data_IF_281331300434
#
_entry.id   IF_281331300434
#
_cell.length_a   1.000
_cell.length_b   1.000
_cell.length_c   1.000
_cell.angle_alpha   90.00
_cell.angle_beta   90.00
_cell.angle_gamma   90.00
#
_symmetry.space_group_name_H-M   'P 1'
#
loop_
_entity.id
_entity.type
_entity.pdbx_description
1 polymer ?
#
# COMPACT_ATOMS: atom_id res chain seq x y z
N UNK A 1 -6.37 16.95 -33.65
CA UNK A 1 -8.07 17.51 -34.67
C UNK A 1 -9.05 16.32 -34.37
N UNK A 2 -8.20 14.69 -34.52
CA UNK A 2 -9.62 13.80 -34.71
C UNK A 2 -9.97 13.15 -32.98
N UNK A 3 -8.91 13.40 -32.21
CA UNK A 3 -9.75 12.93 -30.91
C UNK A 3 -10.53 13.89 -30.42
N UNK A 4 -10.36 15.42 -30.76
CA UNK A 4 -11.85 16.64 -30.94
C UNK A 4 -13.28 16.20 -31.02
N UNK A 5 -13.27 15.62 -32.64
CA UNK A 5 -13.93 14.95 -33.19
C UNK A 5 -14.60 13.95 -32.35
N UNK A 6 -13.80 12.72 -32.43
CA UNK A 6 -14.68 11.33 -31.55
C UNK A 6 -15.21 11.90 -30.46
N UNK A 7 -14.99 12.88 -29.12
CA UNK A 7 -15.19 13.47 -28.13
C UNK A 7 -16.55 14.12 -28.45
N UNK A 8 -16.67 14.85 -29.38
CA UNK A 8 -18.29 15.63 -29.40
C UNK A 8 -19.23 14.70 -30.19
N UNK A 9 -18.98 13.67 -31.18
CA UNK A 9 -19.89 12.49 -31.43
C UNK A 9 -20.32 11.46 -30.10
N UNK A 10 -19.01 11.12 -29.22
CA UNK A 10 -19.65 10.49 -28.03
C UNK A 10 -20.91 11.03 -27.22
N UNK A 11 -20.68 12.31 -27.20
CA UNK A 11 -21.67 12.72 -26.42
C UNK A 11 -22.91 13.21 -26.75
N UNK A 12 -23.30 13.11 -28.30
CA UNK A 12 -24.11 12.90 -29.30
C UNK A 12 -24.52 12.05 -28.51
N UNK A 13 -24.28 10.23 -29.07
CA UNK A 13 -24.26 9.01 -28.91
C UNK A 13 -25.18 8.69 -27.61
N UNK A 14 -24.83 9.16 -26.50
CA UNK A 14 -25.09 8.94 -25.35
C UNK A 14 -26.48 9.74 -24.65
N UNK A 15 -26.80 10.70 -25.56
CA UNK A 15 -27.77 11.89 -25.17
C UNK A 15 -29.28 11.04 -25.94
N UNK A 16 -28.63 10.24 -27.44
CA UNK A 16 -30.17 9.93 -28.11
C UNK A 16 -30.33 8.84 -27.47
N UNK A 17 -28.75 7.85 -26.82
CA UNK A 17 -29.65 6.83 -26.03
C UNK A 17 -30.38 6.77 -24.99
N UNK A 18 -30.00 7.74 -23.67
CA UNK A 18 -30.46 7.80 -23.17
C UNK A 18 -32.23 8.17 -23.22
N UNK A 19 -32.48 9.38 -24.73
CA UNK A 19 -33.75 9.96 -25.07
C UNK A 19 -34.49 8.78 -24.95
N UNK A 20 -33.75 7.66 -25.64
CA UNK A 20 -34.65 6.22 -26.50
C UNK A 20 -35.29 5.53 -24.68
N UNK A 21 -34.44 5.60 -23.82
CA UNK A 21 -34.62 4.70 -22.98
C UNK A 21 -35.43 5.35 -21.70
N UNK A 22 -35.23 6.88 -21.70
CA UNK A 22 -35.73 7.21 -20.52
C UNK A 22 -35.67 9.18 -20.71
N UNK A 23 -36.48 9.41 -21.85
CA UNK A 23 -36.49 10.23 -22.56
C UNK A 23 -36.71 12.41 -21.45
N UNK A 24 -37.14 11.98 -20.52
CA UNK A 24 -37.17 13.15 -19.37
C UNK A 24 -35.80 13.82 -19.01
N UNK A 25 -34.77 12.25 -19.23
CA UNK A 25 -33.51 12.31 -18.37
C UNK A 25 -31.95 12.40 -19.28
N UNK A 26 -32.26 12.73 -20.68
CA UNK A 26 -31.83 13.01 -21.37
C UNK A 26 -30.84 14.55 -21.23
N UNK A 27 -31.29 15.29 -20.64
CA UNK A 27 -30.72 16.76 -20.37
C UNK A 27 -29.55 16.13 -19.21
N UNK A 28 -29.26 14.90 -18.58
CA UNK A 28 -28.41 14.65 -17.46
C UNK A 28 -26.91 14.48 -18.19
N UNK A 29 -26.66 14.45 -19.52
CA UNK A 29 -25.49 13.82 -20.26
C UNK A 29 -25.28 15.28 -20.49
N UNK A 30 -24.26 15.64 -20.15
CA UNK A 30 -23.15 17.53 -20.48
C UNK A 30 -22.22 16.83 -20.47
N UNK A 31 -21.76 17.75 -21.06
CA UNK A 31 -20.44 17.75 -22.08
C UNK A 31 -19.46 18.15 -21.15
N UNK A 32 -18.20 17.39 -20.57
CA UNK A 32 -17.55 18.27 -19.56
C UNK A 32 -16.19 19.06 -20.55
N UNK A 33 -16.20 20.33 -20.14
CA UNK A 33 -15.03 21.50 -20.76
C UNK A 33 -14.13 22.05 -19.48
N UNK A 34 -13.80 21.26 -18.65
CA UNK A 34 -13.04 21.70 -17.65
C UNK A 34 -11.48 21.29 -18.11
N UNK A 35 -10.62 22.22 -17.53
CA UNK A 35 -9.37 22.11 -17.62
C UNK A 35 -8.58 20.98 -16.83
N UNK A 36 -9.47 20.84 -15.90
CA UNK A 36 -8.60 19.32 -14.62
C UNK A 36 -9.48 18.39 -15.22
N UNK A 37 -9.28 17.42 -15.64
CA UNK A 37 -9.28 15.82 -14.93
C UNK A 37 -10.97 15.84 -15.13
N UNK A 38 -12.15 15.40 -15.36
CA UNK A 38 -13.52 15.09 -14.84
C UNK A 38 -13.21 14.76 -13.09
N UNK A 39 -12.76 13.19 -13.33
CA UNK A 39 -12.51 12.53 -11.65
C UNK A 39 -12.14 13.60 -11.08
N UNK A 40 -10.93 14.11 -11.02
CA UNK A 40 -10.19 15.19 -10.13
C UNK A 40 -11.14 16.19 -9.81
N UNK A 41 -12.09 17.15 -10.65
CA UNK A 41 -12.58 18.23 -10.17
C UNK A 41 -13.67 17.99 -9.60
N UNK A 42 -14.87 16.76 -9.59
CA UNK A 42 -15.85 16.10 -8.76
C UNK A 42 -15.14 14.88 -7.57
N UNK A 43 -13.76 15.26 -7.05
CA UNK A 43 -13.24 14.46 -6.25
C UNK A 43 -13.05 12.95 -6.63
N UNK A 44 -13.27 12.33 -7.74
CA UNK A 44 -14.00 10.87 -7.68
C UNK A 44 -12.10 10.05 -7.40
N UNK A 45 -11.42 10.41 -8.28
CA UNK A 45 -10.20 9.63 -8.16
C UNK A 45 -9.34 10.05 -6.46
N UNK A 46 -10.08 10.72 -5.59
CA UNK A 46 -9.80 10.49 -4.25
C UNK A 46 -10.64 9.84 -3.34
N UNK A 47 -11.87 9.69 -4.28
CA UNK A 47 -12.94 8.78 -3.20
C UNK A 47 -12.13 6.94 -3.51
N UNK A 48 -11.90 7.17 -4.88
CA UNK A 48 -11.39 5.47 -5.10
C UNK A 48 -10.17 5.27 -4.27
N UNK A 49 -9.35 6.04 -4.37
CA UNK A 49 -8.20 6.22 -3.50
C UNK A 49 -8.14 5.70 -2.20
N UNK A 50 -9.20 6.29 -1.81
CA UNK A 50 -9.56 6.32 -0.11
C UNK A 50 -10.16 4.68 -0.02
N UNK A 51 -11.39 4.74 -0.85
CA UNK A 51 -12.36 3.41 -1.21
C UNK A 51 -11.31 2.25 -1.44
N UNK A 52 -10.10 2.15 -1.76
CA UNK A 52 -9.36 0.73 -2.47
C UNK A 52 -7.98 0.59 -1.84
N UNK A 53 -7.75 1.42 -0.57
CA UNK A 53 -6.52 1.30 0.23
C UNK A 53 -6.71 0.31 1.37
N UNK A 54 -5.49 0.06 1.93
CA UNK A 54 -5.40 -0.94 2.58
C UNK A 54 -6.40 -0.94 4.46
N UNK A 55 -6.24 0.74 4.60
CA UNK A 55 -7.10 1.22 5.65
C UNK A 55 -8.04 2.30 5.17
N UNK A 56 -9.28 1.90 5.64
CA UNK A 56 -10.47 2.38 5.21
C UNK A 56 -11.24 3.00 6.65
N UNK A 57 -11.21 4.57 6.71
CA UNK A 57 -11.84 5.08 8.04
C UNK A 57 -13.45 5.25 7.04
N UNK A 58 -13.96 5.15 8.38
CA UNK A 58 -15.46 5.45 8.25
C UNK A 58 -16.00 6.58 9.44
N UNK A 59 -16.65 6.15 10.28
CA UNK A 59 -17.38 7.28 11.42
C UNK A 59 -16.38 7.58 12.03
N UNK A 60 -16.44 8.92 12.10
CA UNK A 60 -15.70 9.74 13.33
C UNK A 60 -14.23 9.09 13.63
N UNK A 61 -13.56 8.63 12.73
CA UNK A 61 -12.56 8.33 13.08
C UNK A 61 -11.45 6.90 13.30
N UNK A 62 -12.85 6.06 13.41
CA UNK A 62 -12.76 4.88 12.74
C UNK A 62 -12.55 4.64 11.96
N UNK A 63 -11.33 3.09 12.02
CA UNK A 63 -11.47 2.50 10.79
C UNK A 63 -11.48 0.97 10.57
N UNK A 64 -11.62 0.53 9.37
CA UNK A 64 -11.10 -0.53 8.81
C UNK A 64 -9.85 -0.93 8.52
N UNK A 65 -8.70 -2.17 8.82
CA UNK A 65 -7.42 -2.52 7.87
C UNK A 65 -8.03 -4.22 6.97
N UNK A 66 -7.79 -3.60 6.12
CA UNK A 66 -8.46 -5.05 4.93
C UNK A 66 -7.04 -5.77 4.26
N UNK A 67 -7.31 -6.91 4.59
CA UNK A 67 -5.52 -7.71 4.13
C UNK A 67 -6.17 -8.72 3.33
N UNK A 68 -5.54 -9.59 2.53
CA UNK A 68 -5.82 -9.98 1.76
C UNK A 68 -4.74 -11.27 1.91
N UNK A 69 -4.81 -12.66 2.33
CA UNK A 69 -4.15 -13.70 2.47
C UNK A 69 -4.51 -14.60 1.53
N UNK A 70 -3.07 -15.45 1.51
CA UNK A 70 -3.44 -16.30 0.41
C UNK A 70 -4.53 -17.58 0.28
N UNK A 71 -5.55 -17.50 1.60
CA UNK A 71 -6.18 -17.97 1.38
C UNK A 71 -7.87 -17.64 1.80
N UNK A 72 -8.02 -16.22 2.48
CA UNK A 72 -8.74 -15.92 3.50
C UNK A 72 -9.12 -14.20 3.12
N UNK A 73 -9.71 -13.30 3.40
CA UNK A 73 -9.86 -11.95 3.88
C UNK A 73 -9.56 -11.74 5.52
N UNK A 74 -8.79 -11.30 5.67
CA UNK A 74 -9.36 -10.96 7.29
C UNK A 74 -8.98 -9.08 7.44
N UNK A 75 -9.86 -8.61 8.21
CA UNK A 75 -10.74 -7.68 8.71
C UNK A 75 -10.44 -7.59 9.93
N UNK A 76 -9.91 -5.97 10.13
CA UNK A 76 -9.78 -5.83 11.40
C UNK A 76 -10.16 -4.24 11.82
N UNK A 77 -11.06 -4.16 12.96
CA UNK A 77 -11.81 -3.00 13.19
C UNK A 77 -10.75 -2.30 14.38
N UNK A 78 -11.19 -1.03 14.16
CA UNK A 78 -10.26 -0.08 14.97
C UNK A 78 -11.29 0.99 15.64
N UNK A 79 -10.99 1.29 16.59
CA UNK A 79 -12.14 3.16 17.21
C UNK A 79 -11.12 4.18 17.17
N UNK A 80 -9.96 4.07 16.76
CA UNK A 80 -9.22 4.74 16.66
C UNK A 80 -9.33 5.98 18.15
N UNK A 81 -9.17 7.33 17.53
CA UNK A 81 -9.08 8.55 19.03
C UNK A 81 -10.35 8.48 19.63
N UNK A 82 -11.47 7.42 19.60
CA UNK A 82 -13.07 7.24 20.10
C UNK A 82 -12.90 6.11 21.61
N UNK A 83 -11.89 5.78 21.87
CA UNK A 83 -11.65 5.02 22.91
C UNK A 83 -11.90 5.86 24.08
N UNK A 84 -11.57 7.42 24.14
CA UNK A 84 -11.86 8.61 25.19
C UNK A 84 -13.63 8.82 25.10
N UNK A 85 -14.57 8.39 24.85
CA UNK A 85 -15.86 8.37 24.71
C UNK A 85 -16.68 8.67 25.89
N UNK A 86 -17.28 9.65 26.82
CA UNK A 86 -17.88 9.13 27.98
C UNK A 86 -19.58 8.90 28.19
N UNK A 87 -19.96 7.89 27.00
CA UNK A 87 -21.11 7.35 26.92
C UNK A 87 -20.62 5.62 27.48
N UNK A 88 -19.46 5.50 28.08
CA UNK A 88 -18.95 3.86 28.65
C UNK A 88 -18.35 3.48 27.19
N UNK A 89 -17.41 2.52 27.81
CA UNK A 89 -16.52 1.74 26.95
C UNK A 89 -17.63 0.34 25.81
N UNK A 90 -18.89 -0.22 26.45
CA UNK A 90 -19.53 -1.12 25.53
C UNK A 90 -20.37 -0.42 24.88
N UNK A 91 -20.87 0.71 25.20
CA UNK A 91 -21.82 1.41 23.76
C UNK A 91 -20.68 2.05 23.45
N UNK A 92 -19.55 2.68 23.37
CA UNK A 92 -18.88 2.97 22.17
C UNK A 92 -18.09 1.79 21.12
N UNK A 93 -17.75 0.66 21.62
CA UNK A 93 -17.82 -0.47 20.97
C UNK A 93 -19.12 -0.65 19.85
N UNK A 94 -20.18 -0.65 20.40
CA UNK A 94 -21.44 -1.24 19.82
C UNK A 94 -21.59 -0.34 18.20
N UNK A 95 -21.40 1.06 18.90
CA UNK A 95 -21.50 2.05 18.25
C UNK A 95 -20.43 2.38 16.48
N UNK A 96 -18.99 1.67 17.22
CA UNK A 96 -17.86 1.34 15.99
C UNK A 96 -18.35 0.38 15.48
N UNK A 97 -18.52 -0.98 15.95
CA UNK A 97 -18.75 -1.98 15.18
C UNK A 97 -19.75 -1.87 14.10
N UNK A 98 -21.09 -1.04 15.02
CA UNK A 98 -21.89 -1.16 14.21
C UNK A 98 -22.13 -0.15 12.41
N UNK A 99 -20.98 0.67 12.64
CA UNK A 99 -20.25 1.72 11.57
C UNK A 99 -19.15 0.33 10.79
N UNK A 100 -18.87 -0.02 11.69
CA UNK A 100 -17.85 -1.54 10.62
C UNK A 100 -18.86 -2.29 10.10
N UNK A 101 -19.66 -2.74 10.51
CA UNK A 101 -20.56 -3.43 9.86
C UNK A 101 -21.20 -3.18 8.50
N UNK A 102 -21.37 -1.73 8.53
CA UNK A 102 -22.61 -0.77 7.75
C UNK A 102 -20.93 -0.76 6.64
N UNK A 103 -20.03 -0.56 6.31
CA UNK A 103 -18.71 -0.18 5.97
C UNK A 103 -18.11 -1.29 5.20
N UNK A 104 -18.16 -2.54 5.86
CA UNK A 104 -17.61 -3.48 5.33
C UNK A 104 -18.68 -4.41 4.27
N UNK A 105 -19.91 -4.31 4.46
CA UNK A 105 -20.75 -4.73 3.52
C UNK A 105 -20.58 -3.58 2.42
N UNK A 106 -20.56 -2.71 2.46
CA UNK A 106 -20.60 -2.04 1.55
C UNK A 106 -18.86 -2.36 0.54
N UNK A 107 -18.21 -2.36 0.94
CA UNK A 107 -16.32 -2.84 0.72
C UNK A 107 -16.80 -3.97 0.25
N UNK A 108 -16.96 -5.64 0.58
CA UNK A 108 -17.51 -6.64 0.43
C UNK A 108 -17.75 -6.51 -1.17
N UNK A 109 -19.14 -5.51 -1.58
CA UNK A 109 -20.01 -5.82 -2.36
C UNK A 109 -18.75 -4.74 -3.85
N UNK A 110 -17.86 -3.37 -3.25
CA UNK A 110 -17.08 -2.72 -3.66
C UNK A 110 -16.10 -3.09 -4.62
N UNK A 111 -15.29 -4.49 -3.64
CA UNK A 111 -14.24 -4.58 -4.02
C UNK A 111 -14.37 -5.75 -4.99
N UNK A 112 -15.92 -6.35 -4.67
CA UNK A 112 -16.54 -8.05 -5.32
C UNK A 112 -15.52 -8.91 -4.27
N UNK A 113 -15.15 -8.72 -3.31
CA UNK A 113 -14.32 -9.57 -2.19
C UNK A 113 -15.08 -11.06 -1.94
N UNK A 114 -14.63 -11.85 -2.23
CA UNK A 114 -15.82 -13.32 -2.48
C UNK A 114 -14.81 -14.38 -1.26
N UNK A 115 -15.47 -15.46 -1.10
CA UNK A 115 -14.30 -16.56 -0.23
C UNK A 115 -14.82 -16.42 0.69
N UNK A 116 -13.99 -16.86 1.73
CA UNK A 116 -13.97 -16.52 3.38
C UNK A 116 -13.57 -15.38 3.62
N UNK A 117 -13.96 -14.92 5.00
CA UNK A 117 -13.80 -13.31 5.27
C UNK A 117 -13.81 -13.23 6.66
N UNK A 118 -12.92 -13.24 7.52
CA UNK A 118 -12.93 -13.14 8.73
C UNK A 118 -12.61 -11.44 9.29
N UNK A 119 -13.42 -11.34 10.06
CA UNK A 119 -13.79 -9.82 10.69
C UNK A 119 -13.80 -10.11 12.62
N UNK A 120 -12.30 -9.20 12.83
CA UNK A 120 -12.55 -8.34 13.61
C UNK A 120 -13.27 -7.56 14.98
N UNK A 121 -14.18 -8.01 15.16
CA UNK A 121 -14.50 -7.10 16.34
C UNK A 121 -14.25 -6.48 17.25
N UNK A 122 -14.25 -5.03 17.80
CA UNK A 122 -14.05 -4.30 19.22
C UNK A 122 -14.82 -5.68 19.77
N UNK A 123 -13.96 -5.77 21.16
CA UNK A 123 -14.99 -6.74 21.88
C UNK A 123 -16.25 -6.03 23.03
N UNK A 124 -17.15 -6.66 23.01
CA UNK A 124 -18.68 -6.86 23.72
C UNK A 124 -18.81 -7.77 24.62
N UNK A 125 -19.09 -7.29 25.89
CA UNK A 125 -19.38 -8.14 26.58
C UNK A 125 -20.65 -8.92 26.98
N UNK A 126 -21.73 -7.72 26.37
CA UNK A 126 -23.05 -7.95 26.80
C UNK A 126 -23.45 -8.83 25.16
N UNK A 127 -24.08 -10.25 25.70
CA UNK A 127 -24.86 -10.81 24.39
C UNK A 127 -25.56 -10.40 23.32
N UNK A 128 -26.35 -9.59 24.11
CA UNK A 128 -27.42 -8.72 23.21
C UNK A 128 -26.45 -7.45 22.03
N UNK A 129 -25.45 -7.02 22.67
CA UNK A 129 -25.25 -6.50 21.72
C UNK A 129 -24.11 -6.85 20.79
N UNK A 130 -23.98 -8.23 20.97
CA UNK A 130 -23.17 -9.28 20.10
C UNK A 130 -24.22 -9.77 19.13
N UNK A 131 -25.26 -9.91 19.35
CA UNK A 131 -26.76 -10.37 18.65
C UNK A 131 -27.47 -8.73 17.96
N UNK A 132 -27.13 -7.84 18.04
CA UNK A 132 -27.52 -6.41 17.42
C UNK A 132 -26.50 -6.48 16.16
N UNK A 133 -25.36 -6.46 16.46
CA UNK A 133 -24.22 -6.09 15.44
C UNK A 133 -24.30 -7.59 14.22
N UNK A 134 -24.44 -8.88 14.98
CA UNK A 134 -24.77 -10.20 13.70
C UNK A 134 -26.12 -9.51 12.85
N UNK A 135 -27.45 -8.87 13.39
CA UNK A 135 -28.60 -8.29 13.13
C UNK A 135 -28.08 -7.54 11.82
N UNK A 136 -27.81 -6.45 12.51
CA UNK A 136 -27.22 -5.56 11.59
C UNK A 136 -25.88 -5.82 10.04
N UNK A 137 -25.13 -6.98 10.40
CA UNK A 137 -24.76 -7.27 8.72
C UNK A 137 -25.63 -8.28 8.61
N UNK A 138 -26.08 -8.92 8.93
CA UNK A 138 -27.56 -9.68 7.90
C UNK A 138 -28.13 -8.86 7.63
N UNK A 139 -29.10 -7.57 7.97
CA UNK A 139 -29.68 -6.91 7.07
C UNK A 139 -28.68 -5.65 5.92
N UNK A 140 -27.48 -5.46 6.67
CA UNK A 140 -26.56 -5.08 5.38
C UNK A 140 -26.40 -5.61 4.28
N UNK A 141 -26.04 -7.00 4.44
CA UNK A 141 -26.19 -8.11 3.32
C UNK A 141 -26.68 -8.54 2.57
N UNK A 142 -28.30 -8.38 2.76
CA UNK A 142 -29.63 -8.77 2.35
C UNK A 142 -29.91 -8.25 1.10
N UNK A 143 -28.94 -6.69 0.61
CA UNK A 143 -28.55 -6.06 -0.41
C UNK A 143 -27.59 -6.56 -1.57
N UNK A 144 -27.07 -7.73 -0.86
CA UNK A 144 -26.17 -7.88 -2.32
C UNK A 144 -26.10 -9.64 -2.62
N UNK A 145 -26.10 -9.46 -4.05
CA UNK A 145 -26.90 -10.57 -5.00
C UNK A 145 -26.16 -11.70 -4.87
N UNK A 146 -24.77 -11.79 -4.47
CA UNK A 146 -23.91 -12.79 -4.00
C UNK A 146 -24.70 -13.85 -3.08
N UNK A 147 -24.80 -15.20 -3.23
CA UNK A 147 -24.44 -15.81 -1.97
C UNK A 147 -23.84 -15.66 -0.85
N UNK A 148 -24.20 -15.94 0.35
CA UNK A 148 -23.38 -15.40 1.19
C UNK A 148 -24.00 -16.38 2.40
N UNK A 149 -23.18 -16.89 3.69
CA UNK A 149 -23.77 -16.92 4.55
C UNK A 149 -22.76 -16.37 5.86
N UNK A 150 -23.53 -16.25 6.57
CA UNK A 150 -22.74 -15.41 8.31
C UNK A 150 -22.98 -16.38 9.19
N UNK A 151 -21.98 -16.27 9.51
CA UNK A 151 -21.28 -16.86 11.24
C UNK A 151 -22.06 -16.00 12.49
N UNK A 152 -22.75 -16.22 13.50
CA UNK A 152 -22.83 -15.40 14.73
C UNK A 152 -21.43 -15.23 15.49
N UNK A 153 -21.18 -14.14 16.54
CA UNK A 153 -19.96 -13.79 16.75
C UNK A 153 -19.51 -14.73 17.56
N UNK A 154 -18.15 -15.26 17.48
CA UNK A 154 -17.77 -16.03 18.52
C UNK A 154 -17.36 -15.89 19.65
N UNK A 155 -16.84 -16.51 21.08
CA UNK A 155 -16.72 -15.88 22.37
C UNK A 155 -15.40 -15.12 21.71
N UNK A 156 -14.54 -15.27 21.08
CA UNK A 156 -13.51 -14.05 20.90
C UNK A 156 -14.09 -12.78 19.94
N UNK A 157 -15.37 -12.25 19.78
CA UNK A 157 -15.20 -11.11 18.61
C UNK A 157 -15.16 -11.57 17.55
N UNK A 158 -14.93 -12.53 16.87
CA UNK A 158 -14.97 -13.21 15.70
C UNK A 158 -16.09 -13.49 14.70
N UNK A 159 -16.31 -12.59 13.49
CA UNK A 159 -17.10 -13.00 12.75
C UNK A 159 -16.76 -13.30 11.40
N UNK A 160 -17.61 -14.92 11.01
CA UNK A 160 -17.39 -15.17 10.08
C UNK A 160 -18.00 -15.05 8.95
N UNK A 161 -17.99 -14.77 7.47
CA UNK A 161 -18.57 -14.69 6.36
C UNK A 161 -18.19 -15.63 5.06
N UNK A 162 -18.54 -16.19 4.75
CA UNK A 162 -18.53 -17.08 3.21
C UNK A 162 -19.21 -15.97 2.10
N UNK A 163 -18.79 -15.85 1.38
CA UNK A 163 -19.50 -15.18 0.11
C UNK A 163 -18.76 -15.79 -1.05
N UNK A 164 -19.83 -16.19 -2.37
CA UNK A 164 -19.66 -16.54 -3.53
C UNK A 164 -19.00 -15.70 -4.06
N UNK A 165 -17.44 -16.07 -4.85
CA UNK A 165 -16.72 -15.35 -6.06
C UNK A 165 -17.51 -15.49 -7.46
N UNK A 166 -17.65 -13.96 -7.83
CA UNK A 166 -18.88 -13.87 -8.81
C UNK A 166 -18.11 -13.00 -9.94
N UNK A 167 -16.94 -12.64 -9.51
CA UNK A 167 -15.76 -11.73 -10.19
C UNK A 167 -14.68 -11.86 -9.62
N UNK A 168 -13.79 -11.91 -10.13
CA UNK A 168 -12.33 -11.52 -9.77
C UNK A 168 -12.43 -10.21 -8.63
N UNK A 169 -11.88 -10.66 -7.30
CA UNK A 169 -11.80 -9.49 -6.43
C UNK A 169 -10.96 -8.33 -7.40
N UNK A 170 -11.58 -6.83 -7.02
CA UNK A 170 -10.84 -5.67 -7.17
C UNK A 170 -10.24 -5.33 -6.35
N UNK A 171 -8.42 -5.32 -6.71
CA UNK A 171 -7.70 -4.78 -6.07
C UNK A 171 -7.33 -3.14 -6.98
N UNK A 172 -6.74 -2.31 -6.30
CA UNK A 172 -6.74 -0.86 -7.53
C UNK A 172 -5.43 -0.99 -6.34
N UNK A 173 -4.70 -1.21 -7.06
CA UNK A 173 -2.85 -0.87 -6.22
C UNK A 173 -2.69 0.39 -6.27
N UNK A 174 -2.50 1.59 -5.85
CA UNK A 174 -2.67 2.84 -5.83
C UNK A 174 -1.75 3.36 -5.19
N UNK A 175 -0.66 1.97 -4.44
CA UNK A 175 0.73 2.64 -4.17
C UNK A 175 1.73 2.10 -4.77
N UNK A 176 2.91 3.07 -5.48
CA UNK A 176 4.14 2.58 -6.11
C UNK A 176 4.80 1.69 -4.69
N UNK A 177 5.28 0.72 -5.87
CA UNK A 177 6.34 0.05 -5.09
C UNK A 177 8.24 1.06 -4.54
N UNK A 178 8.15 0.90 -3.38
CA UNK A 178 9.04 1.78 -2.87
C UNK A 178 10.46 1.48 -3.50
N UNK A 179 11.34 2.13 -3.90
CA UNK A 179 12.38 1.91 -4.36
C UNK A 179 13.68 1.59 -3.61
N UNK A 180 13.63 2.09 -2.08
CA UNK A 180 14.56 1.74 -1.28
C UNK A 180 13.96 0.18 -0.66
N UNK A 181 12.94 -0.11 -0.71
CA UNK A 181 12.91 -1.50 0.15
C UNK A 181 12.07 -2.66 -0.85
N UNK A 182 11.73 -2.23 -1.98
CA UNK A 182 11.29 -3.15 -2.79
C UNK A 182 9.67 -3.92 -3.09
N UNK A 183 9.49 -2.72 -1.76
CA UNK A 183 7.78 -3.36 -1.46
C UNK A 183 7.86 -4.02 0.20
N UNK A 184 9.42 -4.88 0.50
CA UNK A 184 9.48 -5.27 1.40
C UNK A 184 9.56 -4.61 3.40
N UNK A 185 8.80 -3.43 3.08
CA UNK A 185 8.29 -2.80 4.23
C UNK A 185 9.73 -2.70 4.92
N UNK A 186 10.86 -3.11 5.22
CA UNK A 186 12.22 -3.36 6.03
C UNK A 186 13.22 -3.19 4.71
N UNK A 187 13.83 -2.52 5.80
CA UNK A 187 15.32 -2.77 4.76
C UNK A 187 16.42 -3.33 5.70
N UNK A 188 17.54 -3.68 5.65
CA UNK A 188 18.73 -4.46 6.29
C UNK A 188 19.84 -3.37 7.24
N UNK A 189 19.94 -3.20 8.47
CA UNK A 189 20.30 -2.10 9.66
C UNK A 189 21.40 -1.65 8.49
N UNK A 190 21.26 -0.03 8.22
CA UNK A 190 22.39 0.82 7.94
C UNK A 190 23.61 0.92 8.63
N UNK A 191 23.14 0.86 10.29
CA UNK A 191 24.92 0.48 10.76
C UNK A 191 25.73 -0.08 10.20
N UNK A 192 25.19 -1.98 9.46
CA UNK A 192 26.15 -2.26 9.00
C UNK A 192 27.07 -2.42 7.96
N UNK A 193 26.27 -1.03 6.79
CA UNK A 193 26.09 -0.95 5.75
C UNK A 193 27.89 -0.59 5.30
N UNK A 194 28.77 0.24 6.28
CA UNK A 194 29.70 0.90 6.26
C UNK A 194 30.51 -0.60 6.27
N UNK A 195 30.70 -1.10 7.25
CA UNK A 195 31.36 -2.67 7.67
C UNK A 195 31.02 -3.68 6.87
N UNK A 196 30.15 -3.74 5.90
CA UNK A 196 30.02 -4.05 4.56
C UNK A 196 30.86 -3.74 3.50
N UNK A 197 30.43 -2.43 3.09
CA UNK A 197 31.35 -1.87 2.44
C UNK A 197 33.30 -1.90 2.14
N UNK A 198 33.71 -1.89 3.52
CA UNK A 198 34.95 -1.96 3.84
C UNK A 198 35.53 -3.37 4.15
N UNK A 199 34.40 -4.30 3.84
CA UNK A 199 35.03 -5.78 3.87
C UNK A 199 34.50 -6.20 1.93
N UNK A 200 33.82 -5.28 0.97
CA UNK A 200 33.77 -5.53 -0.46
C UNK A 200 35.40 -4.78 -0.88
N UNK A 201 35.67 -3.32 -0.31
CA UNK A 201 37.10 -2.85 -0.52
C UNK A 201 38.17 -3.41 -0.02
N UNK A 202 37.89 -4.39 0.52
CA UNK A 202 39.26 -5.67 1.69
C UNK A 202 39.54 -6.55 0.55
N UNK A 203 38.21 -7.15 -0.05
CA UNK A 203 38.19 -8.00 -0.89
C UNK A 203 38.78 -7.31 -2.40
N UNK A 204 38.10 -6.43 -3.22
CA UNK A 204 38.74 -5.98 -4.35
C UNK A 204 40.20 -6.08 -4.55
N UNK A 205 40.98 -5.02 -3.37
CA UNK A 205 42.44 -4.57 -3.15
C UNK A 205 43.22 -5.76 -2.62
N UNK A 206 43.16 -6.48 -2.14
CA UNK A 206 43.82 -8.23 -1.24
C UNK A 206 43.24 -9.26 -2.26
N UNK A 207 42.31 -9.75 -2.87
CA UNK A 207 42.04 -10.55 -2.96
C UNK A 207 42.15 -10.25 -5.05
N UNK A 208 41.20 -9.67 -5.52
CA UNK A 208 41.31 -9.08 -6.91
C UNK A 208 42.93 -8.06 -7.18
N UNK A 209 43.77 -8.01 -6.17
CA UNK A 209 44.41 -7.30 -6.88
C UNK A 209 43.88 -5.46 -7.21
N UNK A 210 43.06 -5.06 -7.44
CA UNK A 210 42.13 -3.74 -7.76
C UNK A 210 42.28 -3.26 -7.02
N UNK A 211 43.73 -2.12 -7.00
CA UNK A 211 43.80 -1.37 -6.14
C UNK A 211 42.81 0.70 -6.71
N UNK A 212 42.92 0.05 -8.07
CA UNK A 212 42.18 2.14 -8.33
C UNK A 212 40.85 1.72 -8.65
N UNK A 213 39.54 1.98 -8.08
CA UNK A 213 38.41 1.97 -8.18
C UNK A 213 37.53 3.34 -8.14
N UNK A 214 36.46 2.75 -8.33
CA UNK A 214 35.44 4.20 -8.12
C UNK A 214 34.31 3.68 -7.40
N UNK A 215 33.94 3.78 -6.24
CA UNK A 215 32.32 3.05 -5.13
C UNK A 215 31.46 4.42 -5.81
N UNK A 216 30.21 4.07 -6.35
CA UNK A 216 28.96 4.51 -6.35
C UNK A 216 27.98 4.20 -5.12
N UNK A 217 27.67 5.38 -4.39
CA UNK A 217 26.71 5.17 -3.50
C UNK A 217 25.74 6.00 -3.44
N UNK A 218 24.45 5.94 -2.23
CA UNK A 218 23.16 6.96 -2.31
C UNK A 218 24.43 7.61 -1.93
N UNK A 219 23.72 9.45 -2.34
CA UNK A 219 24.52 10.61 -1.56
C UNK A 219 24.25 11.05 -0.20
N UNK A 220 23.54 10.45 0.68
CA UNK A 220 23.36 10.67 2.10
C UNK A 220 24.55 9.55 2.46
N UNK A 221 25.07 8.52 2.35
CA UNK A 221 25.76 7.52 2.51
C UNK A 221 27.25 8.12 1.87
N UNK A 222 27.24 8.68 1.02
CA UNK A 222 28.52 9.42 0.76
C UNK A 222 28.86 11.05 1.69
N UNK A 223 27.90 11.62 2.06
CA UNK A 223 28.29 12.44 2.85
C UNK A 223 28.20 11.60 4.16
N UNK A 224 27.68 11.00 4.97
CA UNK A 224 28.00 10.20 6.01
C UNK A 224 29.75 9.18 5.76
N UNK A 225 30.15 8.93 4.82
CA UNK A 225 31.48 8.63 4.82
C UNK A 225 32.70 9.34 4.41
N UNK A 226 31.71 10.79 3.99
CA UNK A 226 33.18 12.01 3.96
C UNK A 226 32.71 13.09 4.61
N UNK A 227 31.98 12.63 5.80
CA UNK A 227 32.37 13.54 7.06
C UNK A 227 33.33 13.88 8.16
N UNK A 228 33.49 14.63 8.81
CA UNK A 228 34.34 14.83 9.96
C UNK A 228 36.23 15.06 9.23
N UNK A 229 36.97 15.13 10.39
CA UNK A 229 38.26 16.11 9.77
C UNK A 229 39.21 14.39 9.70
N UNK A 230 38.78 12.85 10.19
CA UNK A 230 39.37 11.39 9.81
C UNK A 230 37.84 11.29 9.44
N UNK A 231 37.31 11.06 8.32
CA UNK A 231 36.39 10.42 7.63
C UNK A 231 36.62 8.84 7.39
N UNK A 232 35.51 8.38 7.00
CA UNK A 232 35.39 6.94 6.76
C UNK A 232 36.60 6.98 5.60
N UNK A 233 36.22 7.65 4.68
CA UNK A 233 37.11 7.38 3.20
C UNK A 233 38.68 8.06 3.88
N UNK A 234 38.84 8.89 4.55
CA UNK A 234 40.04 8.76 4.44
C UNK A 234 41.22 8.28 5.74
N UNK A 235 40.12 6.39 6.18
CA UNK A 235 40.49 6.22 6.67
C UNK A 235 41.32 4.29 5.83
N UNK A 236 40.29 4.60 4.59
CA UNK A 236 39.92 3.23 3.84
C UNK A 236 41.12 3.43 2.67
N UNK A 237 41.35 5.06 2.50
CA UNK A 237 42.48 5.47 1.70
C UNK A 237 44.05 5.38 1.77
N UNK A 238 43.97 5.20 3.69
CA UNK A 238 45.43 5.37 4.58
C UNK A 238 45.45 3.68 4.70
N UNK A 239 44.30 3.11 4.51
CA UNK A 239 44.57 1.35 4.48
C UNK A 239 44.62 1.22 3.46
N UNK A 240 44.06 0.89 2.38
CA UNK A 240 43.43 -0.06 1.19
C UNK A 240 44.65 1.16 0.10
N UNK A 241 45.27 2.29 0.19
CA UNK A 241 45.67 3.03 -1.01
C UNK A 241 44.62 4.31 -1.55
N UNK A 242 45.08 5.14 -2.21
CA UNK A 242 44.59 6.58 -2.06
C UNK A 242 43.91 6.38 -3.59
N UNK A 243 43.91 5.37 -4.42
CA UNK A 243 43.24 4.89 -5.58
C UNK A 243 41.53 4.80 -5.32
N UNK A 244 40.80 4.69 -4.35
CA UNK A 244 39.55 4.84 -3.73
C UNK A 244 38.86 5.95 -4.06
N UNK A 245 38.15 6.13 -5.09
CA UNK A 245 37.32 7.53 -5.31
C UNK A 245 35.58 7.35 -5.40
N UNK A 246 34.85 7.82 -4.52
CA UNK A 246 33.60 8.23 -3.93
C UNK A 246 32.42 8.97 -4.41
N UNK A 247 31.60 8.33 -5.25
CA UNK A 247 30.82 9.19 -6.11
C UNK A 247 29.42 8.95 -5.50
N UNK A 248 28.88 10.11 -5.45
CA UNK A 248 26.96 10.22 -5.28
C UNK A 248 26.36 9.87 -5.94
N UNK A 249 25.54 9.02 -6.28
CA UNK A 249 24.83 8.38 -6.90
C UNK A 249 23.37 8.23 -6.80
N UNK A 250 22.48 9.08 -7.46
CA UNK A 250 20.96 9.18 -7.08
C UNK A 250 20.07 8.20 -7.23
N UNK A 251 20.68 7.50 -8.36
CA UNK A 251 19.98 6.17 -9.31
C UNK A 251 19.68 5.19 -8.15
N UNK A 252 20.98 5.00 -7.31
CA UNK A 252 20.87 3.56 -6.58
C UNK A 252 19.90 4.24 -5.20
N UNK A 253 19.30 2.74 -4.99
CA UNK A 253 18.71 2.73 -3.23
C UNK A 253 19.42 2.97 -2.38
N UNK A 254 19.09 3.38 -1.18
CA UNK A 254 19.74 3.44 0.19
C UNK A 254 20.69 2.83 0.25
N UNK A 255 20.70 1.57 0.30
CA UNK A 255 21.59 0.38 0.77
C UNK A 255 22.40 -0.18 -0.54
N UNK A 256 22.16 0.55 -1.59
CA UNK A 256 22.85 -0.21 -2.76
C UNK A 256 23.96 0.52 -3.21
N UNK A 257 24.91 -0.12 -3.65
CA UNK A 257 26.50 0.23 -4.15
C UNK A 257 26.76 -0.36 -5.52
N UNK A 258 27.52 0.44 -6.36
CA UNK A 258 28.29 -0.21 -7.50
C UNK A 258 30.12 0.22 -7.08
N UNK A 259 30.88 -0.85 -8.08
CA UNK A 259 32.22 -0.79 -8.09
C UNK A 259 32.18 -0.58 -9.91
N UNK A 260 32.82 0.50 -10.54
CA UNK A 260 33.42 0.19 -11.23
C UNK A 260 35.27 0.47 -11.61
N UNK A 261 35.91 -0.05 -12.75
CA UNK A 261 37.13 -0.25 -12.49
C UNK A 261 37.67 1.51 -12.86
N UNK A 262 38.58 1.78 -13.64
CA UNK A 262 39.35 3.20 -14.18
C UNK A 262 38.77 3.11 -15.72
N UNK A 263 38.14 2.15 -16.36
CA UNK A 263 37.20 2.17 -17.02
C UNK A 263 36.15 2.61 -17.10
N UNK A 264 35.38 2.46 -16.17
CA UNK A 264 34.00 2.63 -15.89
C UNK A 264 33.34 1.22 -15.92
N UNK A 265 34.00 -0.02 -15.99
CA UNK A 265 33.37 -1.19 -16.19
C UNK A 265 32.85 -1.58 -14.82
N UNK A 266 31.56 -2.18 -14.88
CA UNK A 266 31.28 -2.53 -13.55
C UNK A 266 31.90 -3.71 -13.09
N UNK A 267 32.74 -3.52 -11.61
CA UNK A 267 33.38 -5.12 -11.20
C UNK A 267 32.29 -5.77 -10.72
N UNK A 268 31.83 -7.41 -11.20
CA UNK A 268 30.94 -7.63 -10.62
C UNK A 268 31.65 -8.70 -9.47
N UNK A 269 31.18 -8.76 -8.51
CA UNK A 269 31.77 -9.14 -7.40
C UNK A 269 30.31 -10.34 -7.18
N UNK A 270 30.65 -11.58 -7.62
CA UNK A 270 30.02 -12.57 -7.47
C UNK A 270 30.17 -13.00 -6.37
N UNK A 271 29.04 -13.68 -5.07
CA UNK A 271 29.01 -13.95 -4.16
C UNK A 271 29.30 -15.44 -3.74
N UNK A 272 30.28 -15.75 -3.97
CA UNK A 272 30.74 -16.99 -3.53
C UNK A 272 30.87 -16.76 -2.13
N UNK A 273 29.84 -16.46 -0.43
CA UNK A 273 29.71 -17.20 0.87
C UNK A 273 28.55 -18.36 0.57
N UNK A 274 29.81 -19.47 0.51
CA UNK A 274 28.82 -20.21 1.00
C UNK A 274 29.37 -20.51 2.59
N UNK A 275 28.68 -20.02 3.63
CA UNK A 275 28.17 -19.91 4.81
C UNK A 275 28.59 -21.17 5.18
N UNK A 276 29.90 -21.38 5.99
CA UNK A 276 30.00 -23.06 6.65
C UNK A 276 29.59 -22.74 7.72
#
# INVERSE_FOLDING_TARGET
RDVERSRGLGDVYKRQYVSLIAPERAEIVKLYKGQLPIFDNFGITKQIKSSFGKTISYKSGAYLIIEHTEALHVVDVNSGNRSKSANGQEANALDVNLGAADELARQLRLRDMGGIIVVDFIDMNLAENRQKLYERMCQNMQKDRAKHNILPLSKFGLMQITRQRVRPAMDVNTNETCPTCFGKGSIKPSILFTDTLESKIDYLVNKLKIKRFTLYIHPYIAAYVNQGLVSLKRKWQMKYGFGIKIIPDQSLAFLQYRFTDVHGEEIDMKEEIEIK
#
